data_IF_188274193022
#
_entry.id   IF_188274193022
#
_cell.length_a   1.000
_cell.length_b   1.000
_cell.length_c   1.000
_cell.angle_alpha   90.00
_cell.angle_beta   90.00
_cell.angle_gamma   90.00
#
_symmetry.space_group_name_H-M   'P 1'
#
loop_
_entity.id
_entity.type
_entity.pdbx_description
1 polymer ?
#
# COMPACT_ATOMS: atom_id res chain seq x y z
N UNK A 1 -45.06 -5.31 7.19
CA UNK A 1 -44.09 -5.52 5.91
C UNK A 1 -43.16 -4.72 5.73
N UNK A 2 -42.04 -4.99 5.42
CA UNK A 2 -40.76 -4.61 5.47
C UNK A 2 -40.19 -5.04 4.04
N UNK A 3 -40.15 -4.43 3.22
CA UNK A 3 -39.90 -4.65 1.98
C UNK A 3 -38.22 -5.32 2.02
N UNK A 4 -38.10 -6.89 1.43
CA UNK A 4 -36.83 -7.65 1.71
C UNK A 4 -36.17 -6.82 0.29
N UNK A 5 -35.63 -5.75 0.19
CA UNK A 5 -34.43 -5.57 -0.60
C UNK A 5 -33.40 -6.46 -1.08
N UNK A 6 -34.25 -7.14 -2.28
CA UNK A 6 -32.97 -7.94 -2.75
C UNK A 6 -32.09 -7.33 -3.41
N UNK A 7 -30.67 -7.20 -2.36
CA UNK A 7 -29.50 -6.58 -3.02
C UNK A 7 -29.28 -7.19 -4.34
N UNK A 8 -29.41 -7.14 -5.64
CA UNK A 8 -29.51 -7.15 -7.07
C UNK A 8 -27.84 -7.95 -6.90
N UNK A 9 -28.11 -9.20 -7.33
CA UNK A 9 -26.11 -9.79 -7.28
C UNK A 9 -26.07 -8.57 -8.78
N UNK A 10 -24.66 -8.38 -8.75
CA UNK A 10 -24.26 -7.35 -9.51
C UNK A 10 -23.60 -8.47 -10.67
N UNK A 11 -24.66 -8.44 -11.49
CA UNK A 11 -24.39 -9.26 -12.50
C UNK A 11 -23.01 -8.82 -13.78
N UNK A 12 -21.86 -9.53 -14.27
CA UNK A 12 -21.37 -9.42 -15.52
C UNK A 12 -21.86 -9.40 -16.70
N UNK A 13 -22.02 -8.31 -17.48
CA UNK A 13 -22.57 -8.23 -18.65
C UNK A 13 -22.35 -9.21 -20.09
N UNK A 14 -20.86 -9.91 -19.69
CA UNK A 14 -19.95 -10.71 -20.55
C UNK A 14 -21.13 -12.45 -20.34
N UNK A 15 -21.04 -12.23 -18.94
CA UNK A 15 -21.29 -13.00 -18.45
C UNK A 15 -22.59 -13.92 -18.80
N UNK A 16 -23.22 -12.83 -18.25
CA UNK A 16 -25.03 -12.68 -19.25
C UNK A 16 -24.96 -13.21 -20.39
N UNK A 17 -24.00 -12.36 -21.61
CA UNK A 17 -24.23 -12.44 -23.12
C UNK A 17 -23.29 -14.08 -23.38
N UNK A 18 -22.66 -14.66 -22.88
CA UNK A 18 -22.07 -15.71 -22.96
C UNK A 18 -23.21 -16.72 -22.56
N UNK A 19 -23.75 -16.92 -21.60
CA UNK A 19 -25.10 -17.80 -21.50
C UNK A 19 -26.35 -17.58 -21.87
N UNK A 20 -26.09 -16.72 -23.19
CA UNK A 20 -27.17 -16.71 -23.98
C UNK A 20 -26.32 -17.63 -25.71
N UNK A 21 -25.79 -17.83 -25.51
CA UNK A 21 -24.80 -18.36 -26.28
C UNK A 21 -24.76 -19.84 -26.45
N UNK A 22 -25.13 -20.80 -27.69
CA UNK A 22 -25.21 -22.41 -27.52
C UNK A 22 -23.67 -22.59 -27.27
N UNK A 23 -23.81 -23.96 -26.47
CA UNK A 23 -22.18 -24.79 -26.59
C UNK A 23 -21.23 -24.98 -27.27
N UNK A 24 -22.07 -25.07 -28.76
CA UNK A 24 -21.09 -25.49 -29.69
C UNK A 24 -20.61 -24.14 -30.22
N UNK A 25 -20.69 -23.03 -29.86
CA UNK A 25 -20.43 -21.75 -30.40
C UNK A 25 -19.33 -20.94 -29.00
N UNK A 26 -19.25 -21.75 -27.52
CA UNK A 26 -18.46 -21.12 -26.54
C UNK A 26 -17.58 -22.25 -26.63
N UNK A 27 -17.68 -23.32 -27.07
CA UNK A 27 -16.55 -24.12 -27.50
C UNK A 27 -15.59 -23.72 -28.75
N UNK A 28 -16.14 -23.00 -29.73
CA UNK A 28 -15.38 -22.57 -30.89
C UNK A 28 -14.83 -21.65 -30.41
N UNK A 29 -15.23 -20.65 -29.68
CA UNK A 29 -14.74 -19.67 -28.93
C UNK A 29 -13.98 -19.37 -27.83
N UNK A 30 -13.46 -20.81 -27.41
CA UNK A 30 -12.96 -21.78 -26.29
C UNK A 30 -12.95 -20.85 -25.37
N UNK A 31 -14.59 -20.42 -24.60
CA UNK A 31 -14.95 -19.95 -23.55
C UNK A 31 -15.42 -21.31 -22.33
N UNK A 32 -14.41 -21.01 -21.76
CA UNK A 32 -14.56 -22.49 -20.49
C UNK A 32 -15.54 -21.57 -19.72
N UNK A 33 -16.80 -22.38 -19.14
CA UNK A 33 -17.63 -22.00 -17.71
C UNK A 33 -16.68 -21.47 -16.81
N UNK A 34 -15.29 -22.08 -16.44
CA UNK A 34 -14.49 -21.09 -15.02
C UNK A 34 -13.98 -19.88 -15.83
N UNK A 35 -13.87 -19.87 -16.71
CA UNK A 35 -13.62 -18.13 -17.32
C UNK A 35 -14.69 -17.21 -17.00
N UNK A 36 -15.67 -17.54 -17.28
CA UNK A 36 -17.66 -17.02 -17.23
C UNK A 36 -17.75 -16.96 -15.58
N UNK A 37 -17.41 -17.46 -14.55
CA UNK A 37 -17.40 -17.17 -13.24
C UNK A 37 -16.50 -16.48 -12.54
N UNK A 38 -14.96 -16.64 -13.20
CA UNK A 38 -13.97 -15.43 -12.74
C UNK A 38 -14.46 -14.35 -13.58
N UNK A 39 -14.72 -13.87 -14.07
CA UNK A 39 -15.34 -12.89 -15.05
C UNK A 39 -16.40 -11.90 -13.70
N UNK A 40 -17.43 -12.59 -13.48
CA UNK A 40 -18.55 -12.77 -13.27
C UNK A 40 -18.33 -12.15 -11.35
N UNK A 41 -17.43 -13.30 -11.31
CA UNK A 41 -16.83 -12.87 -9.69
C UNK A 41 -15.76 -11.27 -9.71
N UNK A 42 -15.20 -11.66 -10.57
CA UNK A 42 -14.13 -10.07 -10.35
C UNK A 42 -15.45 -8.82 -10.97
N UNK A 43 -15.75 -8.89 -11.77
CA UNK A 43 -17.09 -7.57 -12.02
C UNK A 43 -17.99 -7.69 -10.86
N UNK A 44 -18.39 -8.32 -10.25
CA UNK A 44 -19.39 -8.25 -8.88
C UNK A 44 -18.94 -7.66 -7.51
N UNK A 45 -17.19 -8.08 -7.63
CA UNK A 45 -16.53 -7.04 -6.33
C UNK A 45 -16.16 -6.03 -6.53
N UNK A 46 -15.55 -5.59 -8.17
CA UNK A 46 -15.37 -4.46 -8.56
C UNK A 46 -16.76 -3.16 -8.53
N UNK A 47 -18.14 -4.12 -8.62
CA UNK A 47 -19.46 -3.11 -8.45
C UNK A 47 -19.82 -2.87 -7.17
N UNK A 48 -19.38 -3.89 -6.26
CA UNK A 48 -19.65 -4.39 -4.89
C UNK A 48 -18.61 -2.99 -4.54
N UNK A 49 -17.41 -3.25 -4.70
CA UNK A 49 -16.54 -1.78 -3.78
C UNK A 49 -16.64 -0.54 -4.37
N UNK A 50 -17.36 -0.41 -5.80
CA UNK A 50 -17.31 1.06 -6.14
C UNK A 50 -18.93 1.75 -6.15
N UNK A 51 -19.75 0.51 -5.80
CA UNK A 51 -20.90 1.44 -5.05
C UNK A 51 -20.62 2.57 -4.40
N UNK A 52 -21.65 3.74 -4.25
CA UNK A 52 -21.35 4.74 -3.50
C UNK A 52 -22.94 4.93 -3.25
N UNK A 53 -23.78 4.43 -3.64
CA UNK A 53 -24.60 3.89 -3.03
C UNK A 53 -24.60 3.46 -1.63
N UNK A 54 -24.28 2.46 -1.78
CA UNK A 54 -23.70 1.45 -0.18
C UNK A 54 -22.90 2.08 0.63
N UNK A 55 -23.30 2.34 1.70
CA UNK A 55 -22.37 2.99 3.13
C UNK A 55 -22.11 1.85 3.84
N UNK A 56 -22.31 0.29 3.49
CA UNK A 56 -21.70 -0.75 4.76
C UNK A 56 -20.28 -0.39 4.57
N UNK A 57 -19.62 -1.32 5.32
CA UNK A 57 -18.26 -1.89 5.17
C UNK A 57 -18.04 -2.17 4.04
N UNK A 58 -17.01 -2.23 3.55
CA UNK A 58 -16.27 -3.27 2.56
C UNK A 58 -16.13 -4.37 2.62
N UNK A 59 -16.09 -5.29 3.98
CA UNK A 59 -16.16 -6.29 4.29
C UNK A 59 -17.54 -6.60 4.05
N UNK A 60 -18.74 -6.12 4.67
CA UNK A 60 -20.07 -7.03 4.62
C UNK A 60 -20.61 -6.54 3.18
N UNK A 61 -19.88 -5.54 2.18
CA UNK A 61 -20.37 -5.62 0.72
C UNK A 61 -19.72 -6.45 -0.31
N UNK A 62 -18.16 -7.08 0.51
CA UNK A 62 -17.72 -8.51 -0.46
C UNK A 62 -18.35 -9.62 -0.32
N UNK A 63 -19.25 -9.56 0.99
CA UNK A 63 -19.54 -11.01 1.93
C UNK A 63 -20.54 -11.24 1.23
N UNK A 64 -21.60 -10.33 0.72
CA UNK A 64 -22.59 -10.50 0.14
C UNK A 64 -22.44 -11.42 -1.63
N UNK A 65 -21.30 -11.28 -2.32
CA UNK A 65 -20.93 -11.10 -3.07
C UNK A 65 -21.03 -12.86 -3.25
N UNK A 66 -20.94 -13.61 -1.90
CA UNK A 66 -20.40 -14.64 -2.09
C UNK A 66 -21.67 -15.19 -1.13
N UNK A 67 -22.55 -14.59 -0.36
CA UNK A 67 -23.54 -15.21 0.12
C UNK A 67 -24.30 -16.64 -0.74
N UNK A 68 -24.39 -16.41 -1.39
CA UNK A 68 -24.78 -17.59 -2.19
C UNK A 68 -23.81 -18.69 -3.19
N UNK A 69 -22.62 -18.50 -2.62
CA UNK A 69 -22.17 -19.52 -3.09
C UNK A 69 -21.38 -20.41 -2.56
N UNK A 70 -21.70 -22.17 -3.13
CA UNK A 70 -20.98 -22.78 -1.95
C UNK A 70 -19.48 -22.86 -1.96
N UNK A 71 -19.17 -23.62 -0.78
CA UNK A 71 -17.73 -23.57 -0.59
C UNK A 71 -16.82 -24.64 -1.90
N UNK A 72 -18.01 -25.34 -1.91
CA UNK A 72 -17.04 -26.40 -3.19
C UNK A 72 -16.69 -25.35 -4.34
N UNK A 73 -18.34 -24.50 -5.02
CA UNK A 73 -18.29 -23.32 -5.85
C UNK A 73 -16.85 -22.14 -5.87
N UNK A 74 -16.93 -22.10 -4.66
CA UNK A 74 -15.91 -20.86 -4.20
C UNK A 74 -14.43 -21.54 -4.69
N UNK A 75 -14.03 -22.84 -4.12
CA UNK A 75 -13.14 -23.17 -3.99
C UNK A 75 -12.72 -23.73 -5.71
N UNK A 76 -13.60 -24.07 -6.56
CA UNK A 76 -13.69 -23.76 -8.15
C UNK A 76 -13.31 -22.31 -8.57
N UNK A 77 -13.39 -21.36 -7.85
CA UNK A 77 -13.41 -19.75 -8.22
C UNK A 77 -12.29 -19.35 -8.27
N UNK A 78 -11.52 -20.00 -6.86
CA UNK A 78 -10.29 -19.68 -6.55
C UNK A 78 -9.38 -20.18 -7.28
N UNK A 79 -9.60 -21.50 -7.52
CA UNK A 79 -8.50 -22.71 -8.22
C UNK A 79 -8.30 -22.32 -9.48
N UNK A 80 -10.06 -21.51 -10.38
CA UNK A 80 -10.24 -21.11 -11.59
C UNK A 80 -9.25 -19.69 -11.68
N UNK A 81 -9.54 -19.31 -10.85
CA UNK A 81 -8.82 -17.58 -10.82
C UNK A 81 -7.21 -18.17 -10.72
N UNK A 82 -6.68 -18.82 -9.82
CA UNK A 82 -5.33 -18.99 -9.94
C UNK A 82 -5.13 -19.44 -11.66
N UNK A 83 -5.49 -20.60 -11.94
CA UNK A 83 -5.28 -21.52 -12.72
C UNK A 83 -4.98 -20.53 -14.27
N UNK A 84 -5.97 -19.15 -14.01
CA UNK A 84 -6.26 -18.09 -15.57
C UNK A 84 -5.04 -16.97 -15.61
N UNK A 85 -4.91 -17.00 -13.98
CA UNK A 85 -3.59 -15.91 -14.16
C UNK A 85 -2.04 -16.18 -13.51
N UNK A 86 -1.93 -17.17 -13.71
CA UNK A 86 -0.38 -18.07 -14.00
C UNK A 86 -0.42 -18.19 -15.46
N UNK A 87 1.26 -18.47 -15.08
CA UNK A 87 2.17 -18.11 -16.56
C UNK A 87 1.71 -16.88 -17.68
N UNK A 88 1.29 -17.23 -19.05
CA UNK A 88 1.50 -16.42 -19.90
C UNK A 88 0.30 -16.75 -20.75
N UNK A 89 -0.84 -17.45 -19.80
CA UNK A 89 -2.62 -17.34 -20.22
C UNK A 89 -2.85 -16.30 -20.57
N UNK A 90 -2.51 -15.00 -19.82
CA UNK A 90 -2.93 -13.53 -19.67
C UNK A 90 -2.70 -13.13 -20.98
N UNK A 91 -1.42 -13.41 -21.03
CA UNK A 91 -0.95 -12.53 -21.81
C UNK A 91 -1.20 -12.80 -23.62
N UNK A 92 -1.37 -14.05 -23.57
CA UNK A 92 -1.85 -15.03 -24.83
C UNK A 92 -2.86 -14.80 -25.37
N UNK A 93 -4.06 -14.93 -24.19
CA UNK A 93 -5.43 -14.10 -24.16
C UNK A 93 -5.65 -12.58 -24.87
N UNK A 94 -5.17 -11.78 -24.60
CA UNK A 94 -4.80 -10.52 -24.82
C UNK A 94 -4.60 -10.32 -26.33
N UNK A 95 -3.43 -10.95 -26.26
CA UNK A 95 -2.71 -10.91 -27.71
C UNK A 95 -3.78 -11.00 -28.88
N UNK A 96 -4.42 -12.49 -28.74
CA UNK A 96 -5.15 -13.35 -29.05
C UNK A 96 -6.38 -12.58 -29.56
N UNK A 97 -6.83 -11.63 -28.76
CA UNK A 97 -8.29 -10.66 -28.99
C UNK A 97 -7.84 -9.24 -29.88
N UNK A 98 -6.39 -8.89 -29.41
CA UNK A 98 -6.24 -7.72 -30.38
C UNK A 98 -5.40 -8.01 -31.96
N UNK A 99 -5.81 -9.65 -32.14
CA UNK A 99 -5.61 -10.30 -34.00
C UNK A 99 -6.69 -9.89 -34.52
N UNK A 100 -6.30 -8.90 -35.75
CA UNK A 100 -7.58 -8.64 -35.90
C UNK A 100 -8.17 -10.09 -37.08
N UNK A 101 -7.47 -10.79 -37.07
CA UNK A 101 -7.67 -12.27 -37.63
C UNK A 101 -8.77 -12.97 -36.99
N UNK A 102 -8.26 -12.68 -35.70
CA UNK A 102 -9.10 -13.44 -34.42
C UNK A 102 -10.24 -12.59 -34.52
N UNK A 103 -10.65 -11.17 -34.49
CA UNK A 103 -11.73 -10.35 -34.91
C UNK A 103 -12.64 -10.79 -35.52
N UNK A 104 -11.79 -11.07 -36.70
CA UNK A 104 -13.22 -11.21 -37.99
C UNK A 104 -13.11 -12.80 -37.92
N UNK A 105 -12.86 -13.46 -37.12
CA UNK A 105 -12.93 -15.00 -37.38
C UNK A 105 -14.45 -14.70 -36.19
N UNK A 106 -14.30 -14.10 -35.28
CA UNK A 106 -15.41 -14.03 -33.75
C UNK A 106 -16.90 -13.48 -34.85
N UNK A 107 -16.24 -12.51 -35.65
CA UNK A 107 -17.46 -11.76 -36.12
C UNK A 107 -18.32 -12.46 -37.06
N UNK A 108 -17.38 -13.23 -38.10
CA UNK A 108 -17.89 -14.16 -38.73
C UNK A 108 -18.60 -15.43 -38.35
N UNK A 109 -18.60 -15.79 -36.64
CA UNK A 109 -18.90 -16.88 -36.40
C UNK A 109 -20.13 -16.68 -35.43
N UNK A 110 -20.10 -15.56 -35.12
CA UNK A 110 -21.40 -15.00 -34.37
C UNK A 110 -22.11 -14.17 -34.79
N UNK A 111 -21.74 -14.04 -36.33
CA UNK A 111 -22.60 -12.46 -36.75
C UNK A 111 -22.19 -11.15 -36.70
N UNK A 112 -22.20 -10.15 -37.60
CA UNK A 112 -22.20 -8.98 -36.52
C UNK A 112 -23.06 -8.15 -35.90
N UNK A 113 -24.64 -8.61 -35.77
CA UNK A 113 -25.29 -8.16 -34.68
C UNK A 113 -24.64 -8.64 -33.13
N UNK A 114 -24.33 -10.16 -33.35
CA UNK A 114 -24.00 -10.40 -31.59
C UNK A 114 -22.83 -10.03 -31.47
N UNK A 115 -21.86 -10.23 -32.19
CA UNK A 115 -20.72 -9.60 -32.47
C UNK A 115 -20.97 -7.83 -31.87
N UNK A 116 -21.19 -7.13 -32.11
CA UNK A 116 -21.68 -5.74 -31.74
C UNK A 116 -22.08 -6.00 -30.08
N UNK A 117 -22.87 -6.69 -29.81
CA UNK A 117 -23.50 -7.40 -28.73
C UNK A 117 -22.36 -7.70 -27.41
N UNK A 118 -21.48 -8.72 -27.94
CA UNK A 118 -20.21 -9.06 -27.60
C UNK A 118 -19.46 -8.05 -26.59
N UNK A 119 -18.70 -7.20 -27.97
CA UNK A 119 -18.14 -6.32 -27.69
C UNK A 119 -18.63 -4.89 -26.69
N UNK A 120 -19.98 -4.72 -26.31
CA UNK A 120 -20.60 -4.07 -25.56
C UNK A 120 -20.57 -4.31 -24.50
N UNK A 121 -21.11 -5.57 -24.51
CA UNK A 121 -20.98 -6.52 -22.41
C UNK A 121 -19.13 -6.62 -22.61
N UNK A 122 -18.52 -6.55 -23.03
CA UNK A 122 -16.99 -6.87 -22.75
C UNK A 122 -17.00 -4.84 -22.33
N UNK A 123 -17.00 -4.44 -23.19
CA UNK A 123 -17.40 -2.77 -22.38
C UNK A 123 -17.50 -2.32 -21.47
N UNK A 124 -18.96 -2.83 -20.89
CA UNK A 124 -19.83 -2.85 -19.70
C UNK A 124 -18.61 -2.98 -18.51
N UNK A 125 -18.49 -4.32 -18.60
CA UNK A 125 -17.56 -4.95 -17.52
C UNK A 125 -16.13 -4.66 -17.57
N UNK A 126 -15.32 -3.92 -18.62
CA UNK A 126 -14.14 -3.58 -18.36
C UNK A 126 -14.31 -1.64 -17.94
N UNK A 127 -15.79 -1.33 -17.98
CA UNK A 127 -15.65 0.07 -17.12
C UNK A 127 -15.94 0.16 -15.73
N UNK A 128 -16.52 -0.75 -15.52
CA UNK A 128 -16.55 -1.58 -14.03
C UNK A 128 -15.00 -1.65 -13.37
N UNK A 129 -14.74 -2.73 -13.82
CA UNK A 129 -13.09 -3.13 -13.57
C UNK A 129 -11.86 -1.84 -13.35
N UNK A 130 -12.03 -0.92 -14.36
CA UNK A 130 -11.70 0.48 -14.72
C UNK A 130 -11.65 1.34 -13.67
N UNK A 131 -12.77 1.60 -13.08
CA UNK A 131 -13.15 2.52 -12.24
C UNK A 131 -12.93 1.95 -10.44
N UNK A 132 -12.91 0.64 -10.72
CA UNK A 132 -12.33 0.07 -9.17
C UNK A 132 -10.81 0.17 -8.96
N UNK A 133 -10.32 -0.42 -10.24
CA UNK A 133 -8.94 0.06 -10.22
C UNK A 133 -8.33 1.08 -10.22
N UNK A 134 -8.96 2.33 -10.99
CA UNK A 134 -8.75 3.73 -10.98
C UNK A 134 -8.83 4.20 -9.26
N UNK A 135 -9.85 3.87 -8.35
CA UNK A 135 -10.39 4.01 -7.06
C UNK A 135 -9.06 3.59 -6.42
N UNK A 136 -8.84 2.40 -6.84
CA UNK A 136 -7.52 2.08 -5.74
C UNK A 136 -6.39 2.04 -6.24
N UNK A 137 -6.28 2.90 -7.26
CA UNK A 137 -4.62 4.05 -7.46
C UNK A 137 -4.95 4.61 -6.55
N UNK A 138 -6.15 5.60 -6.64
CA UNK A 138 -6.15 7.00 -5.72
C UNK A 138 -6.05 6.72 -4.24
N UNK A 139 -6.91 5.47 -3.83
CA UNK A 139 -6.79 4.97 -2.73
C UNK A 139 -5.30 4.69 -1.71
N UNK A 140 -4.53 4.36 -2.68
CA UNK A 140 -2.90 3.80 -2.76
C UNK A 140 -2.17 5.24 -2.45
N UNK A 141 -2.46 6.45 -3.05
CA UNK A 141 -1.65 7.30 -3.14
C UNK A 141 -1.06 7.68 -1.64
N UNK A 142 -2.03 8.31 -0.30
CA UNK A 142 -1.63 8.46 0.83
C UNK A 142 -0.26 7.51 1.21
N UNK A 143 -0.48 6.01 0.91
CA UNK A 143 1.39 5.45 1.32
C UNK A 143 2.14 5.79 0.47
N UNK A 144 1.77 5.89 -1.13
CA UNK A 144 3.10 6.10 -2.21
C UNK A 144 3.77 7.61 -1.33
N UNK A 145 2.94 8.73 -0.87
CA UNK A 145 3.15 9.55 0.06
C UNK A 145 4.29 9.84 1.33
N UNK A 146 4.14 8.84 1.74
CA UNK A 146 4.24 8.27 2.87
C UNK A 146 5.15 7.33 2.71
N UNK A 147 5.54 7.04 1.83
CA UNK A 147 6.90 6.34 1.42
C UNK A 147 8.00 7.00 0.63
N UNK A 148 7.32 8.05 -0.40
CA UNK A 148 8.00 9.17 -1.25
C UNK A 148 9.12 9.48 0.20
N UNK A 149 8.32 10.45 1.12
CA UNK A 149 7.98 11.22 2.48
C UNK A 149 9.75 10.48 3.20
N UNK A 150 9.17 9.26 3.52
CA UNK A 150 10.34 8.53 3.96
C UNK A 150 11.17 8.42 3.56
N UNK A 151 11.92 7.76 2.54
CA UNK A 151 12.96 7.88 1.28
C UNK A 151 13.61 9.10 0.84
N UNK A 152 12.60 10.38 1.40
CA UNK A 152 13.42 11.43 0.80
C UNK A 152 14.85 11.89 2.35
N UNK A 153 14.50 11.09 3.60
CA UNK A 153 15.44 11.31 4.60
C UNK A 153 16.95 10.35 4.42
N UNK A 154 16.85 9.59 3.98
CA UNK A 154 17.55 8.87 2.77
C UNK A 154 18.85 8.90 1.66
N UNK A 155 19.80 8.74 2.84
CA UNK A 155 20.78 9.06 1.27
C UNK A 155 21.38 7.99 0.06
N UNK A 156 21.62 8.39 -0.90
CA UNK A 156 21.68 7.51 -2.57
C UNK A 156 22.45 6.08 -2.10
N UNK A 157 23.51 6.08 -0.64
CA UNK A 157 24.07 4.80 -0.36
C UNK A 157 23.29 4.12 0.05
N UNK A 158 22.66 4.69 1.51
CA UNK A 158 21.50 4.28 2.28
C UNK A 158 20.49 3.44 1.71
N UNK A 159 19.96 3.93 0.23
CA UNK A 159 19.07 3.27 -0.62
C UNK A 159 19.58 2.18 -0.53
N UNK A 160 21.03 2.42 -1.89
CA UNK A 160 21.35 1.28 -2.50
C UNK A 160 21.88 0.25 -1.28
N UNK A 161 22.16 0.51 -0.10
CA UNK A 161 22.64 -0.79 1.07
C UNK A 161 21.02 -1.27 1.47
N UNK A 162 20.10 -0.74 1.89
CA UNK A 162 18.70 -1.46 1.84
C UNK A 162 18.29 -1.87 0.77
N UNK A 163 18.68 -1.41 -0.36
CA UNK A 163 18.23 -1.90 -1.66
C UNK A 163 19.10 -2.78 -2.27
N UNK A 164 18.61 -4.04 -2.11
CA UNK A 164 19.51 -5.24 -3.09
C UNK A 164 18.98 -5.57 -4.15
N UNK A 165 18.23 -4.66 -4.61
CA UNK A 165 16.88 -4.74 -6.20
C UNK A 165 16.70 -3.25 -6.89
N UNK A 166 17.04 -3.27 -7.75
CA UNK A 166 16.87 -1.46 -8.26
C UNK A 166 15.04 -0.97 -7.72
N UNK A 167 14.21 -1.55 -6.99
CA UNK A 167 12.78 -1.19 -7.41
C UNK A 167 12.70 0.10 -6.57
N UNK A 168 13.72 0.68 -5.58
CA UNK A 168 13.68 1.96 -4.86
C UNK A 168 13.82 3.03 -5.61
N UNK A 169 14.45 2.46 -7.26
CA UNK A 169 14.22 3.93 -8.14
C UNK A 169 13.27 4.70 -8.37
N UNK A 170 12.45 4.34 -8.40
CA UNK A 170 10.76 4.75 -8.97
C UNK A 170 9.51 5.45 -7.25
N UNK A 171 9.95 6.84 -8.44
CA UNK A 171 8.94 7.53 -7.33
C UNK A 171 7.49 7.00 -7.50
N UNK A 172 7.08 6.74 -5.78
CA UNK A 172 5.91 5.98 -6.57
C UNK A 172 4.73 6.85 -6.28
N UNK A 173 5.11 8.40 -6.42
CA UNK A 173 3.89 9.13 -6.19
C UNK A 173 3.98 9.55 -7.77
N UNK A 174 4.69 9.26 -8.75
CA UNK A 174 4.67 10.18 -9.89
C UNK A 174 4.08 8.53 -11.08
N UNK A 175 4.34 7.58 -10.09
CA UNK A 175 4.16 6.20 -11.01
C UNK A 175 2.16 6.01 -10.56
N UNK A 176 2.01 6.38 -9.60
CA UNK A 176 0.35 6.51 -9.03
C UNK A 176 -0.40 7.72 -10.02
N UNK A 177 0.59 8.71 -10.45
CA UNK A 177 0.43 9.73 -11.09
C UNK A 177 -0.30 9.17 -12.37
N UNK A 178 1.24 8.64 -13.41
CA UNK A 178 0.85 8.27 -14.81
C UNK A 178 0.32 6.92 -14.90
N UNK A 179 -0.35 6.06 -13.74
CA UNK A 179 -1.09 5.35 -13.82
C UNK A 179 -2.36 5.84 -13.95
N UNK A 180 -2.68 6.78 -13.21
CA UNK A 180 -4.22 7.51 -12.99
C UNK A 180 -4.42 8.14 -14.50
N UNK A 181 -3.46 8.90 -14.76
CA UNK A 181 -3.56 9.64 -16.30
C UNK A 181 -3.77 8.73 -17.61
N UNK A 182 -3.02 7.64 -17.52
CA UNK A 182 -3.04 6.48 -18.72
C UNK A 182 -4.77 6.01 -18.57
N UNK A 183 -5.18 5.86 -17.25
CA UNK A 183 -6.61 5.08 -17.13
C UNK A 183 -7.55 6.21 -17.44
N UNK A 184 -7.58 8.00 -17.13
CA UNK A 184 -8.02 8.72 -17.80
C UNK A 184 -8.15 9.03 -19.14
N UNK A 185 -7.17 8.95 -20.23
CA UNK A 185 -6.93 9.84 -21.38
C UNK A 185 -7.14 8.43 -21.90
N UNK A 186 -6.64 7.13 -21.58
CA UNK A 186 -6.92 6.45 -22.69
C UNK A 186 -7.54 5.04 -22.22
N UNK A 187 -7.96 4.87 -21.20
CA UNK A 187 -9.04 3.27 -21.21
C UNK A 187 -10.34 4.29 -20.47
N UNK A 188 -10.64 5.20 -19.75
CA UNK A 188 -11.88 5.86 -19.91
C UNK A 188 -12.41 6.73 -20.59
N UNK A 189 -11.54 7.17 -21.76
CA UNK A 189 -12.70 7.65 -22.93
C UNK A 189 -12.77 6.86 -24.07
N UNK A 190 -12.64 5.41 -24.17
CA UNK A 190 -13.02 4.25 -24.78
C UNK A 190 -13.86 3.24 -24.08
N UNK A 191 -14.35 3.60 -22.68
CA UNK A 191 -15.04 2.72 -22.37
C UNK A 191 -16.95 3.45 -21.88
N UNK A 192 -17.75 3.36 -21.78
CA UNK A 192 -19.09 3.82 -21.24
C UNK A 192 -18.89 3.68 -20.12
N UNK A 193 -18.66 4.72 -19.41
CA UNK A 193 -18.32 5.11 -17.90
C UNK A 193 -20.08 5.56 -17.32
N UNK A 194 -20.60 5.80 -18.04
CA UNK A 194 -22.18 6.20 -17.85
C UNK A 194 -22.80 5.33 -17.39
N UNK A 195 -22.41 3.59 -17.84
CA UNK A 195 -22.84 2.52 -17.24
C UNK A 195 -22.57 1.73 -15.75
N UNK A 196 -21.87 3.06 -15.51
CA UNK A 196 -20.79 2.79 -14.09
C UNK A 196 -21.24 3.74 -12.79
N UNK A 197 -21.00 3.58 -11.72
CA UNK A 197 -21.20 4.55 -10.57
C UNK A 197 -20.25 5.64 -10.48
N UNK A 198 -19.44 6.25 -11.71
CA UNK A 198 -17.84 6.97 -11.77
C UNK A 198 -19.30 8.30 -11.56
N UNK A 199 -18.22 9.08 -10.74
CA UNK A 199 -18.65 10.55 -10.24
C UNK A 199 -17.65 10.92 -11.44
N UNK A 200 -18.24 12.66 -11.44
CA UNK A 200 -17.53 13.70 -12.18
C UNK A 200 -15.81 13.85 -11.39
N UNK A 201 -15.66 13.70 -10.35
CA UNK A 201 -14.59 13.22 -9.59
C UNK A 201 -13.63 11.95 -9.93
N UNK A 202 -14.05 11.10 -10.64
CA UNK A 202 -13.62 9.83 -11.02
C UNK A 202 -13.25 9.57 -12.27
N UNK A 203 -13.86 10.69 -12.82
CA UNK A 203 -13.46 10.93 -14.33
C UNK A 203 -12.53 12.26 -14.58
N UNK A 204 -12.72 13.09 -13.93
CA UNK A 204 -11.43 13.94 -13.85
C UNK A 204 -10.15 13.62 -13.95
N UNK A 205 -8.93 14.25 -14.65
CA UNK A 205 -7.59 14.38 -14.19
C UNK A 205 -7.41 14.49 -13.08
N UNK A 206 -6.62 13.63 -12.12
CA UNK A 206 -5.96 13.65 -11.19
C UNK A 206 -5.04 15.36 -10.29
N UNK A 207 -4.28 14.90 -10.94
CA UNK A 207 -3.18 16.10 -11.16
C UNK A 207 -2.42 16.65 -12.41
N UNK A 208 -3.69 17.68 -12.96
CA UNK A 208 -3.83 18.84 -13.99
C UNK A 208 -2.42 19.36 -13.97
N UNK A 209 -2.13 19.78 -13.16
CA UNK A 209 -0.49 20.73 -12.42
C UNK A 209 0.29 20.29 -12.32
N UNK A 210 0.65 18.84 -11.67
CA UNK A 210 1.61 17.91 -11.27
C UNK A 210 1.45 17.31 -9.47
N UNK A 211 2.62 16.67 -9.06
CA UNK A 211 2.24 16.55 -8.12
C UNK A 211 2.17 17.57 -7.05
N UNK A 212 2.82 19.06 -7.24
CA UNK A 212 3.39 19.71 -6.10
C UNK A 212 1.79 20.00 -5.34
N UNK A 213 1.07 20.40 -6.11
CA UNK A 213 -0.56 20.65 -5.09
C UNK A 213 -1.24 19.23 -4.68
N UNK A 214 -0.76 18.02 -5.14
CA UNK A 214 -1.38 16.90 -4.50
C UNK A 214 -0.61 16.36 -3.74
N UNK A 215 0.57 16.10 -3.27
CA UNK A 215 1.49 15.66 -2.26
C UNK A 215 0.99 16.46 -1.01
N UNK A 216 1.04 18.00 -0.94
CA UNK A 216 0.64 18.18 -0.08
C UNK A 216 -1.04 18.06 0.98
N UNK A 217 -1.66 17.80 0.02
CA UNK A 217 -3.35 17.58 0.41
C UNK A 217 -2.96 15.96 1.44
N UNK A 218 -2.02 15.33 0.82
CA UNK A 218 -2.03 14.16 1.30
C UNK A 218 -0.99 13.53 2.13
N UNK A 219 -0.15 14.33 2.51
CA UNK A 219 0.82 14.40 3.65
C UNK A 219 -0.20 15.09 5.21
N UNK A 220 -1.26 15.92 4.39
CA UNK A 220 -2.23 16.57 5.82
C UNK A 220 -2.69 15.13 5.78
N UNK A 221 -3.43 14.28 5.38
CA UNK A 221 -3.74 13.06 5.56
C UNK A 221 -3.33 11.69 6.19
N UNK A 222 -1.65 12.14 5.34
CA UNK A 222 -0.93 10.46 6.46
C UNK A 222 -0.82 11.13 7.55
N UNK A 223 -0.51 12.32 8.05
CA UNK A 223 -0.67 12.95 9.33
C UNK A 223 -1.56 13.06 10.49
N UNK A 224 -2.57 13.13 9.71
CA UNK A 224 -4.06 12.48 10.55
C UNK A 224 -4.30 11.12 11.06
N UNK A 225 -3.89 10.67 9.90
CA UNK A 225 -4.02 8.92 9.78
C UNK A 225 -2.88 8.00 10.67
N UNK A 226 -2.05 8.65 10.76
CA UNK A 226 -0.67 8.33 11.43
C UNK A 226 -1.08 8.36 12.93
N UNK A 227 -1.19 9.67 13.20
CA UNK A 227 -1.73 10.36 14.26
C UNK A 227 -2.98 9.80 14.93
N UNK A 228 -4.28 9.61 14.21
CA UNK A 228 -4.88 8.57 15.21
C UNK A 228 -4.42 7.37 14.84
N UNK A 229 -3.47 6.59 14.51
CA UNK A 229 -3.01 4.95 14.26
C UNK A 229 -1.82 4.95 15.66
N UNK A 230 -1.21 5.96 15.90
CA UNK A 230 -0.30 6.50 17.06
C UNK A 230 -1.22 6.75 18.38
N UNK A 231 -2.59 7.31 18.22
CA UNK A 231 -2.81 7.46 19.24
C UNK A 231 -3.07 6.30 20.34
N UNK A 232 -3.80 5.52 19.14
CA UNK A 232 -4.12 4.17 19.48
C UNK A 232 -3.21 3.13 20.26
N UNK A 233 -1.99 3.49 19.84
CA UNK A 233 -1.20 2.83 19.95
C UNK A 233 0.53 3.41 21.12
N UNK A 234 0.26 4.33 21.35
CA UNK A 234 1.29 5.26 22.41
C UNK A 234 0.84 6.30 22.07
N UNK A 235 -0.06 7.18 22.76
CA UNK A 235 -0.74 8.68 23.02
C UNK A 235 0.57 9.41 23.60
N UNK A 236 1.42 8.71 24.73
CA UNK A 236 2.59 9.97 24.33
C UNK A 236 3.22 10.45 23.22
N UNK A 237 3.21 9.62 22.30
CA UNK A 237 3.99 10.25 21.18
C UNK A 237 3.35 11.41 20.23
N UNK A 238 1.72 10.94 19.91
CA UNK A 238 1.40 11.99 19.27
C UNK A 238 1.45 13.75 20.08
N UNK A 239 1.41 13.43 21.67
CA UNK A 239 1.72 14.39 21.86
C UNK A 239 2.76 15.17 21.56
N UNK A 240 3.74 14.50 21.55
CA UNK A 240 5.56 14.84 21.53
C UNK A 240 5.54 15.43 19.78
N UNK A 241 4.74 14.81 19.43
CA UNK A 241 4.80 15.28 17.75
C UNK A 241 4.42 16.42 17.42
N UNK A 242 2.85 16.81 18.43
CA UNK A 242 1.97 18.16 17.98
C UNK A 242 2.84 18.85 18.38
N UNK A 243 3.63 18.30 20.06
CA UNK A 243 4.12 19.84 20.46
C UNK A 243 5.54 20.27 19.60
N UNK A 244 6.44 19.49 18.69
CA UNK A 244 6.95 19.45 17.78
C UNK A 244 6.33 20.78 16.72
N UNK A 245 5.35 20.96 16.72
CA UNK A 245 4.56 21.52 15.51
C UNK A 245 4.17 22.64 16.10
N UNK A 246 3.50 22.57 17.02
CA UNK A 246 3.17 24.24 18.07
C UNK A 246 4.80 24.20 17.96
N UNK A 247 5.81 24.27 18.27
CA UNK A 247 6.56 24.74 18.75
C UNK A 247 7.36 25.16 17.66
N UNK A 248 7.17 24.82 16.38
CA UNK A 248 7.26 25.40 15.01
C UNK A 248 6.86 26.67 14.83
N UNK A 249 5.64 26.58 15.10
CA UNK A 249 4.57 27.35 14.62
C UNK A 249 4.22 29.10 15.42
N UNK A 250 4.90 28.80 16.89
CA UNK A 250 4.87 29.46 18.12
C UNK A 250 6.13 30.01 18.64
N UNK A 251 6.82 29.00 18.97
CA UNK A 251 8.61 29.65 19.10
C UNK A 251 9.22 30.54 18.60
N UNK A 252 10.12 31.39 18.92
CA UNK A 252 11.48 31.99 18.43
C UNK A 252 12.38 31.23 18.15
N UNK A 253 13.03 29.69 18.71
CA UNK A 253 13.75 29.02 18.90
C UNK A 253 13.18 28.34 18.36
N UNK A 254 12.01 27.90 17.79
CA UNK A 254 10.98 26.54 17.23
C UNK A 254 11.74 26.04 16.72
N UNK A 255 12.74 25.70 16.09
CA UNK A 255 13.40 24.26 15.23
C UNK A 255 14.06 23.83 16.14
N UNK A 256 15.14 24.38 17.31
CA UNK A 256 16.09 23.94 17.99
C UNK A 256 15.42 22.88 19.40
N UNK A 257 14.25 23.80 19.60
CA UNK A 257 13.42 22.84 20.72
C UNK A 257 12.64 21.89 19.84
N UNK A 258 11.62 21.78 18.67
CA UNK A 258 11.14 20.98 17.95
C UNK A 258 11.84 19.99 17.59
N UNK A 259 13.25 19.95 17.41
CA UNK A 259 14.29 18.92 16.99
C UNK A 259 14.71 18.35 18.23
N UNK A 260 15.04 18.89 19.03
CA UNK A 260 15.31 18.36 20.91
C UNK A 260 14.25 17.72 21.09
N UNK A 261 12.89 17.68 20.95
CA UNK A 261 12.01 17.22 21.42
C UNK A 261 11.79 15.85 20.69
N UNK A 262 11.87 16.13 19.41
CA UNK A 262 11.79 14.70 18.77
C UNK A 262 12.90 14.01 18.39
N UNK A 263 13.91 14.43 18.92
CA UNK A 263 15.18 13.69 19.18
C UNK A 263 14.86 12.56 20.47
N UNK A 264 14.41 13.51 21.50
CA UNK A 264 14.34 12.72 22.59
C UNK A 264 13.16 11.90 22.76
N UNK A 265 11.81 12.23 21.55
CA UNK A 265 10.86 10.91 21.49
C UNK A 265 11.34 10.28 21.02
N UNK A 266 12.01 10.14 19.73
CA UNK A 266 12.92 8.88 19.11
C UNK A 266 13.49 7.90 19.99
N UNK A 267 14.77 8.75 20.81
CA UNK A 267 15.57 7.47 21.93
C UNK A 267 14.89 7.26 23.09
N UNK A 268 13.69 8.12 23.31
CA UNK A 268 12.97 7.39 24.52
C UNK A 268 11.92 6.13 23.85
N UNK A 269 11.43 6.38 22.77
CA UNK A 269 10.52 5.02 22.46
C UNK A 269 11.23 4.07 21.96
N UNK A 270 12.57 3.78 21.27
CA UNK A 270 13.68 2.88 21.21
C UNK A 270 13.93 2.55 22.38
N UNK A 271 14.48 2.93 23.65
CA UNK A 271 14.78 2.80 24.87
C UNK A 271 13.98 2.12 25.90
N UNK A 272 12.97 2.92 25.95
CA UNK A 272 11.95 2.43 26.76
C UNK A 272 11.18 0.82 25.84
N UNK A 273 10.59 0.54 24.55
CA UNK A 273 10.46 -0.16 24.28
C UNK A 273 11.29 -1.60 24.40
N UNK A 274 12.68 -1.39 24.51
CA UNK A 274 13.71 -2.36 24.94
C UNK A 274 14.90 -2.25 25.23
N UNK A 275 15.63 -2.25 26.31
CA UNK A 275 16.62 -2.26 27.37
C UNK A 275 18.03 -2.36 26.38
N UNK A 276 19.37 -1.65 25.94
CA UNK A 276 19.96 -2.32 25.09
C UNK A 276 20.48 -3.72 25.42
N UNK A 277 20.59 -4.62 26.06
CA UNK A 277 21.04 -6.06 26.50
C UNK A 277 19.69 -7.21 25.79
N UNK A 278 18.53 -6.81 26.05
CA UNK A 278 17.64 -7.38 24.89
C UNK A 278 17.69 -7.15 23.27
N UNK A 279 18.14 -5.80 23.19
CA UNK A 279 18.19 -5.55 21.77
C UNK A 279 19.71 -6.52 21.30
N UNK A 280 20.69 -6.44 21.75
CA UNK A 280 21.83 -6.82 21.84
C UNK A 280 21.35 -8.76 21.32
N UNK A 281 20.41 -9.64 22.41
CA UNK A 281 20.11 -10.75 22.42
C UNK A 281 19.50 -11.34 21.05
N UNK A 282 18.10 -9.85 20.71
CA UNK A 282 17.85 -10.03 19.65
C UNK A 282 18.56 -10.15 18.46
N UNK A 283 19.00 -9.05 18.47
CA UNK A 283 20.19 -9.25 17.10
C UNK A 283 21.05 -10.54 17.30
N UNK A 284 21.55 -10.77 18.37
CA UNK A 284 22.27 -12.28 17.97
C UNK A 284 21.83 -13.31 17.73
N UNK A 285 20.31 -13.15 18.05
CA UNK A 285 19.47 -14.02 17.67
C UNK A 285 18.79 -14.11 16.40
N UNK A 286 18.40 -13.09 15.65
CA UNK A 286 17.66 -13.03 14.34
C UNK A 286 18.62 -12.64 13.28
N UNK A 287 19.55 -11.86 13.86
CA UNK A 287 20.28 -10.98 12.88
C UNK A 287 21.91 -11.39 12.45
N UNK A 288 22.79 -12.86 13.20
CA UNK A 288 24.04 -13.10 13.37
C UNK A 288 25.00 -12.14 12.56
N UNK A 289 25.00 -11.86 11.56
CA UNK A 289 26.19 -11.71 10.19
C UNK A 289 25.56 -10.53 9.85
N UNK A 290 24.74 -9.30 9.94
CA UNK A 290 24.41 -8.33 9.85
C UNK A 290 25.35 -7.21 10.07
N UNK A 291 26.10 -6.72 9.07
CA UNK A 291 27.09 -5.78 9.52
C UNK A 291 26.75 -4.48 10.49
N UNK A 292 27.40 -4.00 11.08
CA UNK A 292 26.89 -2.54 11.36
C UNK A 292 25.84 -2.55 12.74
N UNK A 293 25.28 -3.53 13.34
CA UNK A 293 24.53 -3.65 14.03
C UNK A 293 24.76 -3.27 15.49
N UNK A 294 25.97 -3.71 15.76
CA UNK A 294 27.02 -3.68 17.40
C UNK A 294 28.19 -3.04 16.91
N UNK A 295 28.22 -2.47 18.26
CA UNK A 295 29.83 -1.60 18.02
C UNK A 295 30.56 -1.88 19.67
N UNK A 296 31.92 -1.59 19.59
CA UNK A 296 33.08 -1.23 21.09
C UNK A 296 32.43 -0.02 21.34
N UNK A 297 31.90 -0.07 22.61
CA UNK A 297 31.64 1.23 23.55
C UNK A 297 32.64 0.95 24.88
N UNK A 298 33.34 1.92 25.06
CA UNK A 298 34.12 1.53 26.65
C UNK A 298 34.64 0.25 26.80
N UNK A 299 34.94 -0.73 25.74
CA UNK A 299 35.47 -2.14 26.01
C UNK A 299 34.41 -3.08 26.25
N UNK A 300 33.19 -2.41 25.74
CA UNK A 300 31.77 -3.76 25.80
C UNK A 300 31.21 -3.34 25.11
N UNK A 301 30.49 -4.41 24.69
CA UNK A 301 29.31 -4.43 23.02
C UNK A 301 28.17 -3.78 23.32
N UNK A 302 27.83 -2.79 22.58
CA UNK A 302 26.58 -2.19 22.27
C UNK A 302 26.07 -1.94 20.95
N UNK A 303 24.60 -1.85 20.94
CA UNK A 303 23.83 -2.24 19.87
C UNK A 303 24.05 -0.87 19.57
N UNK A 304 23.96 -0.89 18.22
CA UNK A 304 24.40 0.49 17.02
C UNK A 304 22.73 1.16 17.18
N UNK A 305 22.25 2.60 16.82
CA UNK A 305 21.27 3.04 16.54
C UNK A 305 20.14 2.63 15.32
N UNK A 306 21.04 1.40 14.65
CA UNK A 306 20.36 0.79 13.48
C UNK A 306 19.82 -0.89 14.02
N UNK A 307 20.42 -1.12 14.92
CA UNK A 307 19.66 -2.42 15.55
C UNK A 307 18.78 -1.70 16.81
N UNK A 308 19.23 -1.04 17.81
CA UNK A 308 17.66 -0.32 17.91
C UNK A 308 16.42 -0.18 17.66
N UNK A 309 16.24 0.57 16.48
CA UNK A 309 15.48 0.66 15.41
C UNK A 309 15.07 -0.31 14.82
N UNK A 310 15.56 -1.35 14.06
CA UNK A 310 15.33 -2.27 13.50
C UNK A 310 14.58 -3.51 14.66
N UNK A 311 15.17 -3.74 15.84
CA UNK A 311 14.53 -4.48 17.22
C UNK A 311 13.21 -3.55 17.45
N UNK A 312 13.61 -2.15 17.45
CA UNK A 312 11.91 -1.77 17.52
C UNK A 312 10.58 -2.04 16.88
N UNK A 313 11.08 -1.44 15.17
CA UNK A 313 10.07 -1.85 13.97
C UNK A 313 9.59 -3.38 14.15
N UNK A 314 10.46 -4.56 14.04
CA UNK A 314 10.20 -5.74 14.56
C UNK A 314 9.11 -6.08 15.93
N UNK A 315 8.82 -4.86 16.65
CA UNK A 315 8.73 -5.31 18.32
C UNK A 315 8.93 -6.06 19.08
N UNK A 316 10.51 -6.17 18.54
CA UNK A 316 11.20 -7.48 19.36
C UNK A 316 10.89 -9.29 19.03
N UNK A 317 9.35 -9.45 18.06
CA UNK A 317 9.54 -10.34 17.29
C UNK A 317 10.61 -11.32 16.14
N UNK A 318 10.44 -12.39 16.08
CA UNK A 318 11.21 -13.12 14.66
C UNK A 318 11.31 -12.19 13.77
N UNK A 319 12.52 -12.37 13.24
CA UNK A 319 12.70 -12.17 11.72
C UNK A 319 12.75 -13.02 10.69
N UNK A 320 11.32 -12.89 10.03
CA UNK A 320 10.90 -14.54 9.03
C UNK A 320 12.02 -14.13 7.66
N UNK A 321 13.30 -14.39 7.56
CA UNK A 321 14.46 -14.99 6.54
C UNK A 321 13.43 -15.61 5.46
N UNK A 322 13.87 -15.27 4.78
CA UNK A 322 13.13 -15.01 3.19
C UNK A 322 13.60 -16.29 2.48
N UNK A 323 13.07 -17.31 1.91
CA UNK A 323 13.82 -18.19 0.69
C UNK A 323 14.64 -17.25 0.14
N UNK A 324 16.31 -17.25 -0.04
CA UNK A 324 17.37 -16.89 -1.00
C UNK A 324 16.55 -16.79 -2.42
N UNK A 325 16.51 -15.77 -2.87
CA UNK A 325 16.35 -15.56 -4.53
C UNK A 325 17.72 -15.07 -5.20
N UNK A 326 17.26 -14.60 -6.32
CA UNK A 326 18.09 -14.11 -7.26
C UNK A 326 18.71 -12.29 -6.51
N UNK A 327 17.73 -12.11 -5.89
CA UNK A 327 17.77 -10.44 -5.37
C UNK A 327 18.23 -10.06 -3.94
N UNK A 328 18.09 -11.04 -3.48
CA UNK A 328 18.92 -11.47 -1.90
C UNK A 328 18.72 -12.42 -1.62
N UNK A 329 20.02 -12.25 -0.33
CA UNK A 329 20.28 -13.65 0.25
C UNK A 329 19.22 -14.36 1.27
N UNK A 330 18.24 -13.48 1.50
CA UNK A 330 17.38 -13.99 2.57
C UNK A 330 17.36 -14.03 4.05
N UNK A 331 19.01 -13.69 4.38
CA UNK A 331 19.27 -13.30 5.68
C UNK A 331 19.40 -12.11 6.23
N UNK A 332 18.31 -11.09 5.37
CA UNK A 332 18.60 -9.59 6.19
C UNK A 332 17.31 -9.47 6.77
N UNK A 333 16.81 -7.84 7.16
CA UNK A 333 15.96 -7.47 7.40
C UNK A 333 15.31 -7.28 6.13
N UNK A 334 13.59 -8.06 6.41
CA UNK A 334 12.60 -7.17 5.06
C UNK A 334 13.03 -6.09 4.91
N UNK A 335 12.93 -5.44 2.92
CA UNK A 335 12.76 -3.80 2.83
C UNK A 335 12.38 -3.03 3.76
N UNK A 336 10.68 -3.29 3.89
CA UNK A 336 9.83 -2.15 4.39
C UNK A 336 10.49 -2.27 5.99
N UNK A 337 11.13 -2.95 6.65
CA UNK A 337 11.38 -2.77 8.14
C UNK A 337 12.62 -2.61 8.20
N UNK A 338 13.65 -2.56 7.26
CA UNK A 338 14.69 -1.78 6.90
C UNK A 338 14.84 -0.14 6.67
N UNK A 339 13.95 -0.72 5.36
CA UNK A 339 13.38 1.06 5.36
C UNK A 339 13.08 2.19 6.38
N UNK A 340 12.11 1.55 7.15
CA UNK A 340 11.26 1.70 8.43
C UNK A 340 12.76 2.25 9.35
N UNK A 341 13.71 1.47 9.75
CA UNK A 341 14.26 1.47 10.62
C UNK A 341 15.79 2.90 10.11
N UNK A 342 15.80 2.45 9.15
CA UNK A 342 16.83 3.72 8.37
C UNK A 342 16.55 4.93 8.24
N UNK A 343 15.30 5.34 8.13
CA UNK A 343 14.44 6.42 8.52
C UNK A 343 14.25 6.84 9.56
N UNK A 344 14.20 6.18 10.75
CA UNK A 344 14.39 6.52 11.97
C UNK A 344 15.65 7.15 12.60
N UNK A 345 16.34 6.26 12.00
CA UNK A 345 18.36 6.29 12.37
C UNK A 345 18.69 7.70 11.79
N UNK A 346 18.32 8.10 10.43
CA UNK A 346 18.58 9.31 9.55
C UNK A 346 17.94 10.25 10.06
N UNK A 347 16.24 10.19 9.94
CA UNK A 347 15.75 11.36 10.78
C UNK A 347 16.20 11.96 12.56
N UNK A 348 16.69 11.04 13.32
CA UNK A 348 17.49 11.40 14.37
C UNK A 348 18.95 12.25 14.31
N UNK A 349 19.54 11.31 13.19
CA UNK A 349 20.69 12.18 12.66
C UNK A 349 20.35 13.59 11.77
N UNK A 350 19.72 14.10 11.02
CA UNK A 350 19.23 15.55 10.61
C UNK A 350 18.90 16.12 11.78
N UNK A 351 17.81 15.99 12.95
CA UNK A 351 17.31 16.99 13.89
C UNK A 351 18.79 16.86 14.88
N UNK A 352 19.73 15.91 15.06
CA UNK A 352 20.80 16.22 15.87
C UNK A 352 21.38 17.43 15.03
N UNK A 353 21.63 17.68 13.89
CA UNK A 353 22.36 18.73 12.96
C UNK A 353 21.72 19.64 13.29
N UNK A 354 20.19 19.64 13.10
CA UNK A 354 19.43 20.95 13.15
C UNK A 354 19.50 21.58 14.48
N UNK A 355 19.65 20.74 15.52
CA UNK A 355 18.98 21.23 16.92
C UNK A 355 20.72 21.97 17.22
N UNK A 356 21.80 22.05 16.33
CA UNK A 356 23.06 22.88 16.64
C UNK A 356 22.89 23.68 15.69
N UNK A 357 22.27 24.20 15.08
CA UNK A 357 22.14 25.04 13.78
C UNK A 357 21.69 26.24 14.57
N UNK A 358 22.47 27.71 14.67
CA UNK A 358 21.79 28.43 15.46
C UNK A 358 21.22 29.29 14.42
N UNK A 359 20.84 29.29 14.04
CA UNK A 359 20.41 30.50 12.79
C UNK A 359 18.62 30.20 12.62
N UNK A 360 18.09 29.54 13.21
CA UNK A 360 16.29 29.53 13.41
C UNK A 360 16.03 29.80 11.75
N UNK A 361 16.98 29.85 10.74
CA UNK A 361 16.28 30.12 9.35
C UNK A 361 14.78 29.37 8.50
N UNK A 362 14.29 29.89 7.61
CA UNK A 362 13.25 29.61 6.95
C UNK A 362 13.61 28.14 6.07
N UNK A 363 14.63 28.09 6.05
CA UNK A 363 15.89 26.64 5.31
C UNK A 363 15.47 25.90 6.25
N UNK A 364 15.81 25.88 7.80
CA UNK A 364 16.11 25.04 8.70
C UNK A 364 14.10 24.51 8.87
N UNK A 365 13.68 25.60 9.17
CA UNK A 365 12.51 25.49 9.36
C UNK A 365 11.58 23.98 8.09
N UNK A 366 11.79 24.44 7.05
CA UNK A 366 11.55 23.52 5.87
C UNK A 366 12.23 22.19 5.88
N UNK A 367 12.99 22.02 6.41
CA UNK A 367 14.18 20.97 7.05
C UNK A 367 13.33 20.07 7.78
N UNK A 368 12.73 20.50 9.05
CA UNK A 368 12.48 20.49 10.28
C UNK A 368 11.17 19.46 9.66
N UNK A 369 10.27 20.42 9.20
CA UNK A 369 9.33 19.80 8.11
C UNK A 369 8.90 18.71 7.69
N UNK A 370 10.32 18.76 6.56
CA UNK A 370 10.37 17.39 5.93
C UNK A 370 11.10 16.05 6.69
N UNK A 371 11.64 16.47 7.92
CA UNK A 371 11.79 15.10 8.10
C UNK A 371 10.67 14.97 10.03
N UNK A 372 9.81 15.86 10.27
CA UNK A 372 8.86 15.26 10.72
C UNK A 372 7.19 14.45 9.25
N UNK A 373 7.51 14.90 7.78
CA UNK A 373 6.77 14.42 7.31
C UNK A 373 7.21 13.12 7.07
N UNK A 374 8.30 12.84 6.98
CA UNK A 374 9.18 11.54 6.79
C UNK A 374 8.95 10.36 8.13
N UNK A 375 8.77 11.37 9.15
CA UNK A 375 8.37 10.18 10.53
C UNK A 375 7.28 9.54 10.32
N UNK A 376 6.53 10.98 10.17
CA UNK A 376 4.74 10.53 9.87
C UNK A 376 4.72 9.51 8.91
N UNK A 377 5.65 9.37 8.06
CA UNK A 377 5.50 8.44 6.86
C UNK A 377 5.44 7.20 7.29
N UNK A 378 7.25 6.73 7.83
CA UNK A 378 7.82 5.71 8.36
C UNK A 378 7.25 4.86 9.39
N UNK A 379 6.29 6.08 10.29
CA UNK A 379 5.37 5.36 11.29
C UNK A 379 3.72 4.44 10.87
N UNK A 380 3.51 5.50 9.66
CA UNK A 380 2.46 5.05 9.32
C UNK A 380 2.36 3.64 8.38
N UNK A 381 3.84 3.64 7.88
CA UNK A 381 4.14 2.24 7.17
C UNK A 381 4.13 1.20 8.36
N UNK A 382 4.83 1.45 8.52
CA UNK A 382 5.51 0.32 10.33
C UNK A 382 4.26 0.03 11.10
N UNK A 383 3.27 0.91 11.02
CA UNK A 383 1.93 0.23 11.90
C UNK A 383 0.81 -0.11 10.95
N UNK A 384 0.84 -0.19 9.25
CA UNK A 384 -0.04 -0.82 8.82
C UNK A 384 0.57 -1.85 8.00
N UNK A 385 1.94 -2.16 8.24
CA UNK A 385 2.87 -3.19 7.01
C UNK A 385 3.98 -4.06 8.08
N UNK A 386 4.54 -2.73 9.44
CA UNK A 386 5.48 -3.78 10.31
C UNK A 386 4.77 -3.96 11.61
N UNK A 387 5.07 -5.39 11.78
CA UNK A 387 4.64 -5.55 13.43
C UNK A 387 5.19 -4.63 14.89
N UNK A 388 4.92 -3.23 14.26
CA UNK A 388 5.01 -2.35 15.29
C UNK A 388 3.70 -2.77 16.44
N UNK A 389 4.24 -3.97 17.59
CA UNK A 389 2.96 -4.43 18.19
C UNK A 389 2.54 -2.37 18.89
N UNK A 390 1.35 -2.69 18.94
CA UNK A 390 0.15 -1.92 19.67
C UNK A 390 0.06 -2.41 21.32
N UNK A 391 0.49 -3.20 21.46
CA UNK A 391 0.52 -4.18 22.45
C UNK A 391 2.18 -3.97 23.59
N UNK A 392 2.42 -2.81 24.56
CA UNK A 392 3.09 -3.06 25.56
C UNK A 392 2.67 -4.36 25.90
N UNK A 393 2.98 -5.82 25.83
CA UNK A 393 3.15 -6.36 26.93
C UNK A 393 3.49 -5.82 28.08
N UNK A 394 2.71 -5.43 29.24
CA UNK A 394 3.42 -5.41 30.52
C UNK A 394 4.84 -6.31 30.95
N UNK A 395 5.76 -6.09 31.31
CA UNK A 395 6.61 -7.19 31.56
C UNK A 395 6.21 -8.14 32.17
N UNK A 396 6.23 -9.63 32.49
CA UNK A 396 5.83 -10.62 33.28
C UNK A 396 5.86 -9.89 34.32
N UNK A 397 5.14 -9.93 35.07
CA UNK A 397 5.23 -10.11 36.98
C UNK A 397 6.27 -11.23 37.51
N UNK A 398 7.79 -10.88 37.73
CA UNK A 398 8.82 -11.79 38.37
C UNK A 398 7.84 -12.41 39.42
N UNK A 399 7.68 -14.07 39.02
CA UNK A 399 7.08 -14.12 40.70
C UNK A 399 7.79 -13.83 41.59
N UNK A 400 6.95 -13.46 43.07
CA UNK A 400 7.56 -12.93 44.44
C UNK A 400 7.58 -13.83 44.89
N UNK A 401 8.96 -14.27 45.41
CA UNK A 401 9.77 -14.73 46.26
C UNK A 401 9.18 -15.00 47.53
#
# INVERSE_FOLDING_TARGET
MQGSISVSTYQSSIATFTRTLEPSLLAALRIDESVVLVVETLVSLCSALTNSADRRPWHERIEDCFANINDEDLQKILIAFTEEFQGDKPKNWIENFKNENYKSFVERLLGSARYRLLVNAVKEDCAVIALAFRRGIRAFMPFAVAWSDALSLMSKEQLKAANRADVLAINAVEMVISIDDFLGEKVFSSLPMEVTAATSRDLAVWAPDGPDNLVPQFRALVTEASAKRVERANSPLVRKIRGARDALRYSEDGVSQAANSLIELLDRIMREAFPPTEVLLWVDKNLPGEPGLTHLKDGHRAPTKRAEALCFVYGGGPVMLGEPNTLDSGEGPSLLHDIVALVLVSARNKLQRLKHADSGTQEEREQLMMVLSALEGALMLGLTFGHLSAEYSTPPELPAA
#
